data_IF_340755984689
#
_entry.id   IF_340755984689
#
_cell.length_a   1.000
_cell.length_b   1.000
_cell.length_c   1.000
_cell.angle_alpha   90.00
_cell.angle_beta   90.00
_cell.angle_gamma   90.00
#
_symmetry.space_group_name_H-M   'P 1'
#
loop_
_entity.id
_entity.type
_entity.pdbx_description
1 polymer ?
#
# COMPACT_ATOMS: atom_id res chain seq x y z
N UNK A 1 -11.65 -14.47 8.79
CA UNK A 1 -10.35 -13.92 9.32
C UNK A 1 -9.67 -13.21 8.30
N UNK A 2 -9.58 -13.27 7.03
CA UNK A 2 -8.37 -12.88 6.35
C UNK A 2 -9.30 -11.54 5.21
N UNK A 3 -10.61 -10.82 6.03
CA UNK A 3 -11.12 -9.39 5.24
C UNK A 3 -11.63 -9.85 4.13
N UNK A 4 -11.75 -8.71 3.71
CA UNK A 4 -12.28 -8.41 2.04
C UNK A 4 -11.29 -7.15 2.17
N UNK A 5 -11.05 -6.63 0.68
CA UNK A 5 -10.48 -5.73 -0.16
C UNK A 5 -10.99 -4.75 0.03
N UNK A 6 -10.46 -3.75 0.86
CA UNK A 6 -11.14 -2.57 1.35
C UNK A 6 -11.47 -1.84 -0.50
N UNK A 7 -12.00 -0.74 0.47
CA UNK A 7 -13.09 0.06 -0.55
C UNK A 7 -11.69 0.65 -1.57
N UNK A 8 -11.74 1.50 -2.53
CA UNK A 8 -10.70 2.52 -3.71
C UNK A 8 -11.13 3.54 -3.27
N UNK A 9 -11.63 4.48 -2.84
CA UNK A 9 -12.00 5.50 -2.52
C UNK A 9 -12.57 6.03 -1.09
N UNK A 10 -12.71 7.42 -1.00
CA UNK A 10 -13.90 8.16 0.47
C UNK A 10 -13.03 7.91 1.64
N UNK A 11 -11.26 7.64 1.56
CA UNK A 11 -10.55 7.75 2.74
C UNK A 11 -9.03 7.51 1.99
N UNK A 12 -8.44 8.65 2.44
CA UNK A 12 -6.63 8.59 1.93
C UNK A 12 -5.94 7.42 2.20
N UNK A 13 -6.58 6.41 3.59
CA UNK A 13 -6.02 5.09 4.08
C UNK A 13 -6.55 3.81 2.79
N UNK A 14 -7.31 4.06 2.34
CA UNK A 14 -7.98 3.46 1.11
C UNK A 14 -6.92 3.30 -0.04
N UNK A 15 -6.60 4.44 -0.72
CA UNK A 15 -5.65 4.72 -1.30
C UNK A 15 -4.24 4.43 -0.74
N UNK A 16 -4.06 4.43 0.31
CA UNK A 16 -2.79 3.81 0.76
C UNK A 16 -2.11 2.99 1.08
N UNK A 17 -3.35 1.66 0.75
CA UNK A 17 -3.26 0.56 1.51
C UNK A 17 -3.31 -0.65 0.18
N UNK A 18 -4.00 0.10 -0.95
CA UNK A 18 -3.69 -0.40 -2.15
C UNK A 18 -2.48 -0.26 -2.88
N UNK A 19 -1.52 1.11 -2.71
CA UNK A 19 -0.50 1.34 -2.84
C UNK A 19 0.62 0.60 -2.43
N UNK A 20 0.64 0.31 -1.29
CA UNK A 20 1.47 -0.53 -0.53
C UNK A 20 1.30 -1.81 -0.17
N UNK A 21 -0.56 -2.63 -0.91
CA UNK A 21 -0.72 -3.62 -1.26
C UNK A 21 -1.09 -4.88 0.19
N UNK A 22 -1.29 -3.84 1.28
CA UNK A 22 -2.34 -3.89 2.04
C UNK A 22 -3.46 -4.13 2.50
N UNK A 23 -4.66 -3.60 0.98
CA UNK A 23 -5.73 -3.87 0.99
C UNK A 23 -6.67 -5.28 1.10
N UNK A 24 -5.88 -6.16 1.41
CA UNK A 24 -6.26 -7.76 1.55
C UNK A 24 -5.20 -8.66 2.08
N UNK A 25 -5.79 -9.79 2.29
CA UNK A 25 -4.96 -10.70 2.54
C UNK A 25 -4.01 -11.68 1.32
N UNK A 26 -4.96 -11.29 0.18
CA UNK A 26 -4.17 -12.24 -0.76
C UNK A 26 -2.76 -10.94 -1.16
N UNK A 27 -3.04 -9.58 -1.36
CA UNK A 27 -1.68 -8.70 -1.18
C UNK A 27 -0.49 -9.10 -0.55
N UNK A 28 -1.31 -9.24 0.91
CA UNK A 28 -0.10 -8.71 1.76
C UNK A 28 0.70 -10.56 2.12
N UNK A 29 -0.33 -11.78 1.65
CA UNK A 29 0.91 -12.96 1.49
C UNK A 29 1.44 -12.67 -0.01
N UNK A 30 1.39 -12.09 -0.84
CA UNK A 30 2.14 -12.17 -1.91
C UNK A 30 3.03 -11.04 -2.02
N UNK A 31 2.81 -10.05 -1.43
CA UNK A 31 3.86 -8.99 -1.25
C UNK A 31 4.56 -8.90 -0.16
N UNK A 32 3.55 -9.20 1.06
CA UNK A 32 4.92 -9.10 2.90
C UNK A 32 5.11 -10.54 2.92
N UNK A 33 4.83 -11.67 2.28
CA UNK A 33 5.10 -12.80 3.15
C UNK A 33 4.24 -13.42 3.76
N UNK A 34 3.23 -12.72 4.50
CA UNK A 34 2.44 -13.01 5.43
C UNK A 34 1.60 -14.15 5.15
N UNK A 35 1.42 -15.28 5.77
CA UNK A 35 0.34 -16.16 5.22
C UNK A 35 -0.79 -16.05 5.49
N UNK A 36 -1.87 -16.05 4.13
CA UNK A 36 -3.28 -16.32 4.88
C UNK A 36 -3.85 -17.00 5.69
N UNK A 37 -5.12 -17.42 6.06
CA UNK A 37 -5.59 -18.11 6.68
C UNK A 37 -5.71 -18.41 8.32
N UNK A 38 -4.41 -17.71 8.91
CA UNK A 38 -4.17 -17.42 10.18
C UNK A 38 -4.38 -15.59 10.67
N UNK A 39 -4.81 -15.45 11.55
CA UNK A 39 -4.47 -14.15 12.17
C UNK A 39 -3.05 -13.58 12.07
N UNK A 40 -3.10 -12.25 11.72
CA UNK A 40 -1.86 -11.51 11.86
C UNK A 40 -1.23 -11.29 13.15
N UNK A 41 -0.50 -11.39 13.67
CA UNK A 41 0.30 -11.02 14.93
C UNK A 41 0.37 -9.84 15.03
N UNK A 42 0.82 -9.15 16.46
CA UNK A 42 0.19 -7.80 17.14
C UNK A 42 1.75 -7.28 15.88
N UNK A 43 3.00 -7.88 15.88
CA UNK A 43 3.96 -7.24 15.16
C UNK A 43 3.91 -7.14 13.31
N UNK A 44 3.36 -8.01 13.19
CA UNK A 44 3.17 -7.94 11.70
C UNK A 44 1.40 -6.93 11.08
N UNK A 45 1.21 -6.97 12.39
CA UNK A 45 0.30 -5.68 12.44
C UNK A 45 0.60 -4.15 12.08
N UNK A 46 1.52 -4.42 13.08
CA UNK A 46 2.30 -3.01 13.71
C UNK A 46 3.53 -2.85 12.11
N UNK A 47 3.92 -3.61 11.44
CA UNK A 47 4.69 -3.76 10.16
C UNK A 47 3.85 -3.04 9.15
N UNK A 48 2.52 -4.00 8.78
CA UNK A 48 1.86 -3.53 7.85
C UNK A 48 1.32 -1.78 8.05
N UNK A 49 0.69 -1.33 9.02
CA UNK A 49 0.19 -0.26 9.79
C UNK A 49 1.64 0.60 9.31
N UNK A 50 2.65 0.63 9.73
CA UNK A 50 4.26 1.56 9.36
C UNK A 50 4.27 1.92 7.81
N UNK A 51 3.62 0.64 7.35
CA UNK A 51 4.11 0.96 5.82
C UNK A 51 2.90 1.61 4.78
N UNK A 52 2.14 1.44 5.62
CA UNK A 52 0.73 2.54 5.32
C UNK A 52 0.60 4.19 5.56
N UNK A 53 1.69 4.44 6.77
CA UNK A 53 1.73 5.16 7.44
C UNK A 53 3.08 6.19 6.87
N UNK A 54 3.65 5.41 6.47
CA UNK A 54 5.42 5.82 5.76
C UNK A 54 4.64 6.17 4.45
N UNK A 55 4.05 5.67 3.79
CA UNK A 55 3.17 6.16 2.45
C UNK A 55 2.61 7.35 2.36
N UNK A 56 1.40 7.61 3.66
CA UNK A 56 0.29 8.74 3.92
C UNK A 56 1.45 9.98 4.02
N UNK A 57 2.28 9.46 5.05
CA UNK A 57 3.47 10.68 4.92
C UNK A 57 4.25 11.79 3.94
N UNK A 58 4.92 10.55 3.10
CA UNK A 58 5.23 11.27 1.85
C UNK A 58 4.47 11.87 0.77
N UNK A 59 2.83 11.07 0.87
CA UNK A 59 1.67 12.01 0.11
C UNK A 59 1.35 13.26 0.36
N UNK A 60 1.45 13.44 2.36
CA UNK A 60 0.23 14.72 2.41
C UNK A 60 0.98 15.37 3.64
N UNK A 61 2.76 14.98 3.60
CA UNK A 61 3.56 15.77 3.84
C UNK A 61 3.89 17.62 3.92
N UNK A 62 4.44 18.60 4.60
CA UNK A 62 4.13 19.84 4.16
C UNK A 62 4.57 20.42 3.31
N UNK A 63 4.83 19.99 1.87
CA UNK A 63 5.50 20.24 0.66
C UNK A 63 4.50 19.46 -0.68
N UNK A 64 3.14 19.67 -0.49
CA UNK A 64 2.03 18.90 -1.27
C UNK A 64 0.87 20.54 -1.75
N UNK A 65 1.47 21.68 -1.84
CA UNK A 65 0.95 22.29 -2.52
C UNK A 65 1.87 22.17 -4.26
N UNK A 66 1.08 21.80 -4.93
CA UNK A 66 1.37 22.11 -6.39
C UNK A 66 2.25 20.52 -7.28
N UNK A 67 2.46 19.23 -7.19
CA UNK A 67 2.11 18.57 -8.07
C UNK A 67 0.67 17.69 -8.45
N UNK A 68 0.57 17.58 -9.77
CA UNK A 68 -0.48 17.33 -10.18
C UNK A 68 0.23 16.23 -10.88
N UNK A 69 -0.67 14.82 -9.89
CA UNK A 69 -1.08 13.56 -11.04
C UNK A 69 0.22 13.00 -11.60
N UNK A 70 1.60 12.16 -11.20
CA UNK A 70 2.62 11.59 -12.06
C UNK A 70 2.04 10.46 -11.37
N UNK A 71 1.00 9.50 -11.64
CA UNK A 71 0.65 7.96 -11.38
C UNK A 71 1.56 7.17 -12.90
N UNK A 72 2.26 7.45 -13.43
CA UNK A 72 2.64 6.42 -14.57
C UNK A 72 2.90 5.18 -13.77
N UNK A 73 2.93 3.89 -14.13
CA UNK A 73 3.70 2.92 -14.01
C UNK A 73 4.97 3.06 -13.64
N UNK A 74 6.35 2.18 -12.43
CA UNK A 74 7.30 2.08 -12.75
C UNK A 74 7.87 1.90 -14.23
N UNK A 75 8.27 2.91 -14.93
CA UNK A 75 9.32 2.33 -16.40
C UNK A 75 10.36 1.41 -15.90
N UNK A 76 10.39 0.29 -16.13
CA UNK A 76 11.72 -0.58 -16.69
C UNK A 76 12.23 -0.25 -17.90
N UNK A 77 13.39 0.22 -17.49
CA UNK A 77 14.19 0.15 -18.43
C UNK A 77 14.01 -1.07 -19.71
N UNK A 78 13.68 -0.17 -20.81
CA UNK A 78 13.50 -1.17 -21.80
C UNK A 78 15.08 -1.80 -22.77
N UNK A 79 14.98 -2.49 -23.70
CA UNK A 79 16.54 -3.03 -24.07
C UNK A 79 16.50 -2.09 -25.32
N UNK A 80 17.56 -1.31 -24.84
CA UNK A 80 18.58 -0.59 -26.44
C UNK A 80 18.99 -1.66 -27.11
N UNK A 81 17.89 -1.43 -28.75
CA UNK A 81 18.57 -2.22 -29.83
C UNK A 81 19.90 -1.86 -29.72
#
# INVERSE_FOLDING_TARGET
>A
NDGRQTPWQGHPVFVAQHATATCCRKCVERWHAIPRGRRLSQDEIALLAGIVLRWLRRRLGPESEGAADDFGPPQLPLPLD
#
